data_IF_573126403752
#
_entry.id   IF_573126403752
#
_cell.length_a   1.000
_cell.length_b   1.000
_cell.length_c   1.000
_cell.angle_alpha   90.00
_cell.angle_beta   90.00
_cell.angle_gamma   90.00
#
_symmetry.space_group_name_H-M   'P 1'
#
loop_
_entity.id
_entity.type
_entity.pdbx_description
1 polymer ?
#
# COMPACT_ATOMS: atom_id res chain seq x y z
N UNK A 1 -2.91 -18.75 4.43
CA UNK A 1 -2.37 -17.88 4.37
C UNK A 1 -1.26 -17.16 5.82
N UNK A 2 0.01 -16.59 5.87
CA UNK A 2 0.56 -16.03 6.13
C UNK A 2 0.66 -14.46 6.26
N UNK A 3 0.11 -13.63 7.11
CA UNK A 3 0.36 -12.33 7.29
C UNK A 3 2.01 -12.20 7.50
N UNK A 4 2.12 -11.25 6.46
CA UNK A 4 3.76 -10.27 6.42
C UNK A 4 3.44 -9.19 7.58
N UNK A 5 4.67 -8.65 8.51
CA UNK A 5 4.84 -7.75 9.24
C UNK A 5 5.00 -6.47 8.63
N UNK A 6 4.16 -5.14 8.73
CA UNK A 6 4.65 -4.18 8.08
C UNK A 6 5.95 -3.63 8.08
N UNK A 7 6.58 -3.51 6.68
CA UNK A 7 7.90 -3.15 6.46
C UNK A 7 8.16 -1.87 7.05
N UNK A 8 9.42 -1.26 7.54
CA UNK A 8 9.63 -0.60 8.58
C UNK A 8 9.88 0.65 8.06
N UNK A 9 9.89 0.84 6.90
CA UNK A 9 9.52 2.07 6.15
C UNK A 9 8.03 2.89 6.29
N UNK A 10 6.63 1.35 6.51
CA UNK A 10 5.42 2.07 6.80
C UNK A 10 5.17 2.93 7.28
N UNK A 11 4.62 4.32 7.02
CA UNK A 11 4.97 5.61 7.87
C UNK A 11 2.70 6.35 7.95
N UNK A 12 2.41 5.59 8.30
CA UNK A 12 0.77 5.71 8.83
C UNK A 12 0.55 7.10 9.02
N UNK A 13 1.27 8.13 9.32
CA UNK A 13 1.37 9.52 9.63
C UNK A 13 1.79 10.10 8.42
N UNK A 14 2.09 9.53 7.22
CA UNK A 14 2.21 10.36 6.01
C UNK A 14 0.92 9.95 5.04
N UNK A 15 0.21 9.17 5.26
CA UNK A 15 -0.57 8.48 4.27
C UNK A 15 -1.71 9.83 3.76
N UNK A 16 -2.12 10.88 4.70
CA UNK A 16 -2.59 11.89 4.00
C UNK A 16 -2.04 13.20 3.80
N UNK A 17 -1.03 13.18 3.20
CA UNK A 17 0.47 13.91 2.65
C UNK A 17 0.89 13.36 1.37
N UNK A 18 1.27 14.38 0.53
CA UNK A 18 1.89 14.34 -0.59
C UNK A 18 3.65 14.15 -0.54
N UNK A 19 4.21 13.03 -0.58
CA UNK A 19 5.78 13.51 -0.93
C UNK A 19 6.81 12.63 -1.69
N UNK A 20 7.88 12.98 -1.66
CA UNK A 20 8.46 11.93 -2.35
C UNK A 20 9.15 10.36 -2.16
N UNK A 21 8.69 9.64 -2.78
CA UNK A 21 9.40 8.34 -2.66
C UNK A 21 10.59 8.44 -3.20
N UNK A 22 11.43 7.54 -1.73
CA UNK A 22 13.22 6.73 -2.02
C UNK A 22 13.35 5.77 -2.85
N UNK A 23 12.80 5.67 -4.40
CA UNK A 23 12.61 4.92 -5.20
C UNK A 23 14.35 3.99 -4.89
N UNK A 24 15.28 3.98 -5.24
CA UNK A 24 16.25 3.72 -5.26
C UNK A 24 16.40 2.93 -3.89
N UNK A 25 16.02 3.50 -2.84
CA UNK A 25 15.83 2.61 -1.28
C UNK A 25 15.02 2.02 -1.62
N UNK A 26 13.72 2.00 -1.79
CA UNK A 26 12.81 1.19 -2.14
C UNK A 26 13.07 0.05 -2.66
N UNK A 27 13.29 0.19 -3.83
CA UNK A 27 14.02 -1.18 -4.83
C UNK A 27 14.75 -2.35 -4.06
N UNK A 28 15.54 -1.63 -3.09
CA UNK A 28 16.91 -2.39 -2.75
C UNK A 28 16.33 -2.96 -1.10
N UNK A 29 15.24 -2.43 -0.39
CA UNK A 29 14.37 -3.14 0.51
C UNK A 29 13.47 -4.38 -0.26
N UNK A 30 12.80 -3.95 -0.84
CA UNK A 30 11.57 -4.69 -1.59
C UNK A 30 12.56 -5.90 -1.89
N UNK A 31 13.77 -6.22 -2.23
CA UNK A 31 14.40 -7.40 -2.77
C UNK A 31 14.89 -8.03 -1.36
N UNK A 32 15.40 -7.27 -0.72
CA UNK A 32 15.63 -8.15 1.05
C UNK A 32 14.36 -8.20 1.67
N UNK A 33 13.49 -7.53 1.10
CA UNK A 33 11.82 -8.29 1.79
C UNK A 33 10.96 -9.30 1.26
N UNK A 34 11.43 -9.51 -0.14
CA UNK A 34 10.99 -10.77 -0.51
C UNK A 34 12.11 -12.20 0.02
N UNK A 35 13.38 -11.57 0.12
CA UNK A 35 14.17 -12.83 0.33
C UNK A 35 13.95 -13.18 1.85
N UNK A 36 13.36 -12.33 2.62
CA UNK A 36 13.67 -12.47 4.07
C UNK A 36 12.15 -13.20 4.56
N UNK A 37 11.00 -13.02 3.48
CA UNK A 37 10.01 -13.89 3.44
C UNK A 37 9.48 -14.80 2.58
N UNK A 38 10.99 -14.88 2.12
CA UNK A 38 10.26 -16.08 1.37
C UNK A 38 9.79 -15.97 -0.30
N UNK A 39 9.20 -14.67 -0.49
CA UNK A 39 8.27 -14.15 -1.64
C UNK A 39 8.68 -14.49 -2.76
N UNK A 40 7.71 -15.58 -3.62
CA UNK A 40 8.25 -15.78 -4.93
C UNK A 40 7.39 -14.83 -6.42
N UNK A 41 8.23 -14.56 -7.71
CA UNK A 41 7.53 -13.62 -7.99
C UNK A 41 6.11 -13.92 -8.37
N UNK A 42 5.29 -13.07 -8.17
CA UNK A 42 3.62 -13.31 -8.70
C UNK A 42 3.46 -14.09 -9.98
N UNK A 43 4.15 -14.00 -11.09
CA UNK A 43 4.29 -14.71 -12.11
C UNK A 43 4.09 -16.31 -12.10
N UNK A 44 4.52 -16.65 -11.34
CA UNK A 44 4.62 -18.26 -10.91
C UNK A 44 3.61 -18.70 -9.94
N UNK A 45 2.56 -17.65 -9.71
CA UNK A 45 1.00 -18.29 -9.35
C UNK A 45 0.64 -18.85 -10.00
N UNK A 46 0.04 -20.02 -9.72
CA UNK A 46 -1.51 -20.64 -10.35
C UNK A 46 -2.48 -20.49 -9.78
N UNK A 47 -2.56 -19.75 -8.95
CA UNK A 47 -4.33 -19.32 -8.62
C UNK A 47 -3.81 -17.66 -8.19
N UNK A 48 -4.72 -16.88 -9.04
CA UNK A 48 -4.39 -15.99 -8.44
C UNK A 48 -5.52 -14.99 -8.26
N UNK A 49 -4.86 -13.53 -7.03
CA UNK A 49 -6.01 -12.91 -6.24
C UNK A 49 -5.66 -11.59 -7.33
N UNK A 50 -6.10 -11.06 -8.03
CA UNK A 50 -5.94 -9.66 -8.43
C UNK A 50 -6.59 -8.33 -7.32
N UNK A 51 -5.72 -7.66 -6.89
CA UNK A 51 -6.42 -6.46 -6.39
C UNK A 51 -6.73 -4.97 -7.55
N UNK A 52 -7.69 -4.57 -7.63
CA UNK A 52 -7.82 -3.51 -8.32
C UNK A 52 -8.15 -2.34 -7.61
N UNK A 53 -7.28 -1.52 -7.55
CA UNK A 53 -7.46 0.14 -6.62
C UNK A 53 -8.13 1.32 -7.26
N UNK A 54 -9.40 1.43 -7.57
CA UNK A 54 -10.05 2.67 -8.03
C UNK A 54 -10.17 3.87 -7.41
N UNK A 55 -9.64 4.92 -8.01
CA UNK A 55 -9.79 5.91 -7.71
C UNK A 55 -8.55 6.78 -6.91
N UNK A 56 -7.73 5.64 -6.30
CA UNK A 56 -6.41 6.09 -6.02
C UNK A 56 -5.65 7.39 -6.09
N UNK A 57 -6.33 8.53 -6.29
CA UNK A 57 -5.89 9.54 -6.92
C UNK A 57 -5.93 10.65 -6.00
N UNK A 58 -4.44 11.45 -6.14
CA UNK A 58 -4.51 12.51 -4.91
C UNK A 58 -5.92 13.81 -4.81
N UNK A 59 -6.33 13.81 -6.21
CA UNK A 59 -8.05 14.48 -5.68
C UNK A 59 -8.77 13.91 -5.12
N UNK A 60 -8.87 12.66 -5.06
CA UNK A 60 -9.79 11.96 -3.98
C UNK A 60 -9.34 11.61 -2.80
N UNK A 61 -7.99 11.90 -2.62
CA UNK A 61 -7.83 10.78 -1.32
C UNK A 61 -7.23 12.03 -0.54
N UNK A 62 -6.28 13.21 -0.57
CA UNK A 62 -6.29 13.98 0.11
C UNK A 62 -6.69 15.44 -0.05
N UNK A 63 -6.40 15.60 1.69
CA UNK A 63 -7.74 17.08 1.77
C UNK A 63 -7.44 18.43 1.01
N UNK A 64 -5.86 18.56 0.33
CA UNK A 64 -6.28 19.68 -0.35
C UNK A 64 -6.46 19.71 -1.90
N UNK A 65 -6.90 18.69 -2.37
CA UNK A 65 -7.59 18.61 -3.55
C UNK A 65 -9.14 19.17 -3.54
N UNK A 66 -9.40 18.73 -5.02
CA UNK A 66 -10.51 18.83 -5.23
C UNK A 66 -11.71 17.95 -5.16
N UNK A 67 -11.51 17.04 -5.15
CA UNK A 67 -12.60 15.94 -4.94
C UNK A 67 -12.61 15.19 -3.96
N UNK A 68 -11.63 15.73 -2.88
CA UNK A 68 -11.70 14.95 -1.82
C UNK A 68 -12.56 13.79 -0.96
N UNK A 69 -12.82 12.78 -0.65
CA UNK A 69 -13.36 11.99 -0.59
C UNK A 69 -13.24 11.95 1.50
N UNK A 70 -13.81 12.88 2.29
CA UNK A 70 -13.54 13.63 3.43
C UNK A 70 -14.15 12.29 4.22
N UNK A 71 -15.28 12.02 3.94
CA UNK A 71 -16.53 10.97 4.40
C UNK A 71 -17.18 11.63 6.02
N UNK A 72 -17.67 11.07 6.83
CA UNK A 72 -18.38 11.72 8.04
C UNK A 72 -17.56 11.99 8.85
N UNK A 73 -16.06 11.60 8.87
CA UNK A 73 -14.91 11.51 10.02
C UNK A 73 -14.12 13.02 9.63
N UNK A 74 -14.40 13.74 8.45
CA UNK A 74 -13.28 14.38 7.67
C UNK A 74 -12.14 14.39 7.27
N UNK A 75 -12.00 12.60 7.72
CA UNK A 75 -10.47 11.80 6.72
C UNK A 75 -10.82 10.33 6.41
N UNK A 76 -12.03 10.09 6.02
CA UNK A 76 -12.71 9.01 5.29
C UNK A 76 -11.55 8.40 4.26
N UNK A 77 -11.04 8.97 3.51
CA UNK A 77 -10.40 9.37 2.18
C UNK A 77 -8.66 8.46 2.99
N UNK A 78 -8.07 9.33 3.86
CA UNK A 78 -7.06 9.01 4.52
C UNK A 78 -7.14 7.31 5.35
N UNK A 79 -7.94 7.32 5.70
CA UNK A 79 -8.41 5.88 6.69
C UNK A 79 -8.15 4.51 5.79
N UNK A 80 -8.89 5.16 4.52
CA UNK A 80 -8.75 3.82 3.73
C UNK A 80 -8.25 3.42 3.40
N UNK A 81 -7.25 4.57 2.90
CA UNK A 81 -5.96 4.52 2.44
C UNK A 81 -4.60 3.93 3.28
N UNK A 82 -4.80 4.00 4.71
CA UNK A 82 -4.32 3.36 5.57
C UNK A 82 -4.35 1.73 6.15
N UNK A 83 -5.64 1.55 5.97
CA UNK A 83 -6.29 0.52 5.20
C UNK A 83 -5.93 -0.21 4.59
N UNK A 84 -5.98 0.28 3.46
CA UNK A 84 -5.33 -0.40 2.18
C UNK A 84 -4.28 -0.55 1.70
N UNK A 85 -3.46 0.25 2.43
CA UNK A 85 -1.55 0.00 2.83
C UNK A 85 -1.67 -1.18 3.52
N UNK A 86 -1.86 -1.33 4.75
CA UNK A 86 -1.89 -2.24 5.61
C UNK A 86 -2.04 -3.53 5.07
N UNK A 87 -3.21 -3.52 4.34
CA UNK A 87 -3.93 -5.16 3.76
C UNK A 87 -2.63 -5.43 2.81
N UNK A 88 -2.20 -4.60 1.74
CA UNK A 88 -1.48 -4.91 0.75
C UNK A 88 0.00 -5.38 1.67
N UNK A 89 0.30 -4.79 2.21
CA UNK A 89 1.86 -5.31 3.01
C UNK A 89 1.68 -6.41 3.83
N UNK A 90 0.28 -6.71 4.50
CA UNK A 90 0.27 -8.16 4.84
C UNK A 90 -0.16 -9.22 4.26
N UNK A 91 -0.15 -9.05 3.11
CA UNK A 91 -0.78 -10.15 2.00
C UNK A 91 -0.33 -9.95 0.24
N UNK A 92 0.90 -9.05 0.90
CA UNK A 92 1.87 -9.06 -0.38
C UNK A 92 2.17 -10.99 -1.06
N UNK A 93 2.46 -11.40 0.01
CA UNK A 93 2.61 -12.59 -0.71
C UNK A 93 1.25 -13.41 -1.35
N UNK A 94 0.37 -13.33 -1.20
CA UNK A 94 -0.92 -13.66 -1.97
C UNK A 94 -1.54 -12.85 -2.77
N UNK A 95 -1.36 -11.55 -3.42
CA UNK A 95 -1.89 -10.57 -4.36
C UNK A 95 -0.76 -10.98 -5.49
N UNK A 96 -1.33 -10.99 -6.45
CA UNK A 96 -0.80 -11.08 -7.33
C UNK A 96 -0.55 -9.68 -8.29
#
# INVERSE_FOLDING_TARGET
MQELPLPPHYAPDKVGHLWRVPYERRAAEAEQWARRYDLRPAADDQFRIALVAVDVQNTFCLPDFELYVAGRSGSGAINDNRRLCQFIYRNLGSIT
#
